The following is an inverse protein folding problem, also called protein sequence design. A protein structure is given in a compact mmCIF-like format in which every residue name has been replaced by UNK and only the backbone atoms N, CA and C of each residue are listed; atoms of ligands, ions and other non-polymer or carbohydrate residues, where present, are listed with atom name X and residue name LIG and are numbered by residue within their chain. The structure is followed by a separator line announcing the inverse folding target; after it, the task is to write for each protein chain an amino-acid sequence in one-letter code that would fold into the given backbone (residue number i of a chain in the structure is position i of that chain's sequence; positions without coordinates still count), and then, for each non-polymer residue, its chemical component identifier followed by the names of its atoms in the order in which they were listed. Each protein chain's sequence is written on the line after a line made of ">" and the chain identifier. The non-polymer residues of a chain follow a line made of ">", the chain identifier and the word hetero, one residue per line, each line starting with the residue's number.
data_IF_371058553187
#
_entry.id   IF_371058553187
#
_cell.length_a   1.000
_cell.length_b   1.000
_cell.length_c   1.000
_cell.angle_alpha   90.00
_cell.angle_beta   90.00
_cell.angle_gamma   90.00
#
_symmetry.space_group_name_H-M   'P 1'
#
loop_
_entity.id
_entity.type
_entity.pdbx_description
1 polymer ?
#
# COMPACT_ATOMS: atom_id res chain seq x y z
N UNK A 1 16.22 -0.69 11.84
CA UNK A 1 15.36 0.19 13.01
C UNK A 1 15.25 1.48 13.06
N UNK A 2 16.67 2.13 12.88
CA UNK A 2 16.84 3.50 12.22
C UNK A 2 16.03 4.37 11.50
N UNK A 3 16.23 4.02 10.40
CA UNK A 3 15.56 3.83 9.17
C UNK A 3 13.88 4.51 9.53
N UNK A 4 13.33 3.97 10.67
CA UNK A 4 11.91 4.02 10.83
C UNK A 4 11.99 5.36 11.85
N UNK A 5 12.63 5.54 12.36
CA UNK A 5 12.60 6.06 13.61
C UNK A 5 13.30 7.94 13.06
N UNK A 6 13.93 8.23 11.89
CA UNK A 6 14.79 9.11 11.33
C UNK A 6 14.27 9.53 9.94
N UNK A 7 14.17 8.79 8.78
CA UNK A 7 13.75 8.80 7.40
C UNK A 7 12.17 8.42 7.29
N UNK A 8 11.49 8.82 8.04
CA UNK A 8 9.93 8.13 7.89
C UNK A 8 9.80 9.08 6.76
N UNK A 9 8.76 8.96 5.40
CA UNK A 9 8.10 9.35 4.57
C UNK A 9 6.68 9.13 4.50
N UNK A 10 6.09 9.38 3.25
CA UNK A 10 4.76 9.13 2.79
C UNK A 10 5.34 8.67 1.17
N UNK A 11 4.53 7.47 0.76
CA UNK A 11 4.64 7.49 -0.44
C UNK A 11 3.26 7.42 -1.25
N UNK A 12 2.12 8.26 -2.03
CA UNK A 12 1.33 8.58 -2.81
C UNK A 12 1.18 7.43 -4.14
N UNK A 13 -0.27 7.05 -3.43
CA UNK A 13 -0.73 6.13 -4.94
C UNK A 13 -1.91 6.58 -4.76
N UNK A 14 -2.66 6.77 -6.11
CA UNK A 14 -3.84 6.15 -6.65
C UNK A 14 -4.45 4.50 -5.79
N UNK A 15 -3.61 3.69 -5.52
CA UNK A 15 -3.83 2.31 -5.34
C UNK A 15 -2.81 1.67 -5.13
N UNK A 16 -2.85 -0.04 -5.15
CA UNK A 16 -2.03 -0.67 -5.41
C UNK A 16 -2.17 -2.31 -5.88
N UNK A 17 -1.38 -3.03 -6.25
CA UNK A 17 -2.05 -3.80 -6.97
C UNK A 17 -1.07 -5.07 -6.18
N UNK A 18 -2.03 -6.57 -6.00
CA UNK A 18 -1.92 -7.89 -5.55
C UNK A 18 -2.14 -8.55 -6.19
N UNK A 19 -1.28 -10.07 -6.76
CA UNK A 19 -1.56 -11.19 -7.32
C UNK A 19 -2.23 -11.76 -6.23
N UNK A 20 -3.51 -12.29 -6.02
CA UNK A 20 -4.10 -13.75 -6.08
C UNK A 20 -3.22 -15.08 -6.21
N UNK A 21 -3.18 -15.71 -5.02
CA UNK A 21 -3.02 -16.80 -4.89
C UNK A 21 -1.24 -17.21 -4.47
N UNK A 22 -1.07 -18.50 -4.22
CA UNK A 22 0.70 -18.92 -3.91
C UNK A 22 1.09 -18.71 -4.98
N UNK A 23 2.21 -18.00 -4.64
CA UNK A 23 3.71 -17.53 -5.13
C UNK A 23 4.51 -18.70 -6.10
N UNK A 24 4.08 -20.09 -6.30
CA UNK A 24 4.09 -20.93 -7.18
C UNK A 24 3.09 -21.17 -7.86
N UNK A 25 2.05 -20.44 -8.19
CA UNK A 25 1.27 -20.38 -9.25
C UNK A 25 1.87 -20.01 -10.64
N UNK A 26 1.87 -20.43 -11.58
CA UNK A 26 2.31 -20.11 -13.07
C UNK A 26 1.36 -18.54 -13.53
N UNK A 27 0.18 -18.49 -13.28
CA UNK A 27 -0.77 -17.65 -13.36
C UNK A 27 -1.72 -17.23 -12.66
N UNK A 28 -1.63 -16.22 -11.98
CA UNK A 28 -1.92 -15.48 -10.85
C UNK A 28 -3.01 -14.25 -11.27
N UNK A 29 -4.42 -14.27 -11.06
CA UNK A 29 -4.86 -13.24 -11.08
C UNK A 29 -4.03 -12.26 -9.97
N UNK A 30 -4.51 -10.76 -10.99
CA UNK A 30 -4.53 -9.39 -10.38
C UNK A 30 -5.32 -8.95 -9.59
N UNK A 31 -5.21 -8.01 -8.80
CA UNK A 31 -6.37 -6.78 -8.06
C UNK A 31 -5.75 -5.96 -7.87
N UNK A 32 -6.41 -4.80 -8.15
CA UNK A 32 -6.43 -3.30 -7.69
C UNK A 32 -7.25 -3.06 -6.76
N UNK A 33 -6.71 -2.28 -5.71
CA UNK A 33 -6.83 -1.68 -4.53
C UNK A 33 -6.59 0.19 -4.22
N UNK A 34 -7.91 0.50 -4.18
CA UNK A 34 -8.02 1.45 -3.97
C UNK A 34 -9.00 2.68 -2.70
N UNK A 35 -8.75 3.85 -2.10
CA UNK A 35 -9.88 4.16 -1.44
C UNK A 35 -10.85 4.12 -2.19
N UNK A 36 -12.25 3.92 -1.10
CA UNK A 36 -13.81 3.80 -1.67
C UNK A 36 -14.34 5.16 -2.19
N UNK A 37 -13.61 6.15 -1.32
CA UNK A 37 -13.72 7.96 -1.70
C UNK A 37 -13.04 7.90 -3.16
N UNK A 38 -12.08 7.50 -3.35
CA UNK A 38 -11.12 7.94 -4.67
C UNK A 38 -9.81 8.45 -4.33
N UNK A 39 -9.71 8.61 -2.88
CA UNK A 39 -8.81 9.34 -1.96
C UNK A 39 -7.02 8.81 -2.28
N UNK A 40 -6.47 10.02 -2.59
CA UNK A 40 -4.86 9.32 -2.35
C UNK A 40 -4.47 8.24 -1.23
N UNK A 41 -3.96 7.22 -1.63
CA UNK A 41 -3.77 6.73 -0.72
C UNK A 41 -2.15 6.91 0.04
N UNK A 42 -1.72 7.03 1.42
CA UNK A 42 -0.71 7.37 1.78
C UNK A 42 -0.10 6.12 1.98
N UNK A 43 0.76 5.69 1.78
CA UNK A 43 1.77 4.43 2.44
C UNK A 43 3.14 4.88 2.78
N UNK A 44 3.18 4.33 4.26
CA UNK A 44 3.69 4.70 5.33
C UNK A 44 5.12 3.64 4.99
N UNK A 45 6.34 4.76 4.89
CA UNK A 45 7.70 4.28 4.07
C UNK A 45 8.72 5.21 4.73
N UNK A 46 10.36 4.44 4.33
CA UNK A 46 11.06 4.99 5.21
C UNK A 46 12.24 5.15 3.85
N UNK A 47 12.67 6.32 3.82
CA UNK A 47 13.81 7.12 2.49
C UNK A 47 15.42 6.44 3.51
N UNK A 48 16.01 6.45 2.09
CA UNK A 48 16.93 6.26 2.50
C UNK A 48 18.10 7.04 1.15
N UNK A 49 19.67 6.87 1.03
CA UNK A 49 20.27 7.76 -0.03
C UNK A 49 19.63 7.13 -1.08
N UNK A 50 19.87 5.28 -1.26
CA UNK A 50 19.45 4.77 -2.38
C UNK A 50 17.72 4.85 -2.90
N UNK A 51 17.09 5.52 -1.87
CA UNK A 51 15.64 5.23 -2.44
C UNK A 51 15.08 4.91 -1.44
N UNK A 52 13.88 4.43 -1.57
CA UNK A 52 12.79 4.25 -0.35
C UNK A 52 12.23 2.78 -0.15
N UNK A 53 11.84 2.15 0.91
CA UNK A 53 10.69 1.37 0.86
C UNK A 53 9.52 1.49 1.58
N UNK A 54 8.06 0.64 1.04
CA UNK A 54 6.85 1.12 1.71
C UNK A 54 7.40 -0.12 2.68
N UNK A 55 6.69 0.47 3.70
CA UNK A 55 6.63 -0.79 5.20
C UNK A 55 5.41 -1.83 4.93
N UNK A 56 5.54 -2.77 4.74
CA UNK A 56 4.58 -3.84 5.14
C UNK A 56 3.87 -4.44 6.53
N UNK A 57 2.38 -4.79 6.42
CA UNK A 57 1.84 -5.54 7.48
C UNK A 57 1.15 -6.37 7.31
N UNK A 58 0.61 -7.17 8.40
CA UNK A 58 -0.38 -8.09 8.09
C UNK A 58 -1.86 -7.39 7.04
N UNK A 59 -2.38 -8.37 6.54
CA UNK A 59 -3.11 -8.07 5.48
C UNK A 59 -4.34 -7.26 6.62
N UNK A 60 -5.77 -6.29 5.56
CA UNK A 60 -6.54 -5.79 6.20
C UNK A 60 -7.58 -5.86 4.96
N UNK A 61 -8.65 -5.89 6.01
CA UNK A 61 -10.08 -6.59 4.89
C UNK A 61 -10.03 -4.96 4.00
N UNK A 62 -10.26 -5.54 2.89
CA UNK A 62 -10.42 -6.68 2.03
C UNK A 62 -8.86 -7.25 1.45
N UNK A 63 -7.87 -6.85 1.27
CA UNK A 63 -7.16 -7.23 0.92
C UNK A 63 -6.29 -8.36 1.57
N UNK A 64 -6.66 -8.87 2.54
CA UNK A 64 -6.31 -10.17 3.38
C UNK A 64 -7.31 -11.30 2.39
N UNK A 65 -8.25 -11.29 1.83
CA UNK A 65 -8.92 -12.16 0.99
C UNK A 65 -8.27 -12.71 -0.84
N UNK A 66 -6.65 -12.04 -0.51
CA UNK A 66 -6.23 -11.94 -1.78
C UNK A 66 -4.75 -12.05 -1.83
N UNK A 67 -4.43 -11.56 -0.93
CA UNK A 67 -2.97 -11.48 -0.20
C UNK A 67 -2.60 -12.08 1.06
N UNK A 68 -1.49 -12.15 1.80
CA UNK A 68 -0.96 -12.34 3.09
C UNK A 68 -0.80 -11.44 3.50
N UNK A 69 -0.29 -10.27 2.89
CA UNK A 69 0.21 -8.96 3.51
C UNK A 69 -0.52 -7.72 2.26
N UNK A 70 -0.83 -6.65 3.22
CA UNK A 70 -0.65 -5.13 2.66
C UNK A 70 0.36 -4.15 2.80
N UNK A 71 0.40 -3.11 2.02
CA UNK A 71 1.01 -1.91 2.65
C UNK A 71 0.44 -0.97 3.97
N UNK A 72 1.62 -0.36 4.92
CA UNK A 72 0.86 0.40 5.87
C UNK A 72 0.16 1.18 5.21
N UNK A 73 -0.77 1.52 5.59
CA UNK A 73 -1.38 3.10 5.31
C UNK A 73 -1.34 3.91 6.22
N UNK A 74 -1.21 4.94 6.19
CA UNK A 74 -1.03 6.21 7.17
C UNK A 74 -2.45 7.04 6.64
N UNK A 75 -3.45 6.94 7.68
CA UNK A 75 -4.80 7.50 7.75
C UNK A 75 -4.44 9.44 7.30
N UNK A 76 -5.30 10.09 6.39
CA UNK A 76 -4.81 11.60 5.78
C UNK A 76 -4.48 12.75 7.37
N UNK A 77 -5.24 11.84 8.26
CA UNK A 77 -5.64 13.24 9.51
C UNK A 77 -3.98 13.11 10.38
N UNK A 78 -3.29 11.69 9.80
CA UNK A 78 -2.06 11.12 10.97
C UNK A 78 -0.84 11.60 10.33
N UNK A 79 -1.31 11.83 8.38
CA UNK A 79 -0.36 12.01 7.74
C UNK A 79 1.25 13.18 8.36
N UNK A 80 1.05 13.91 9.11
CA UNK A 80 2.10 14.99 9.82
C UNK A 80 2.42 14.28 10.59
N UNK A 81 1.44 14.01 11.84
CA UNK A 81 2.15 13.15 12.91
C UNK A 81 3.45 11.91 12.54
N UNK A 82 2.82 11.30 11.60
CA UNK A 82 3.87 10.25 10.87
C UNK A 82 5.46 11.15 10.40
N UNK A 83 4.90 11.91 9.49
CA UNK A 83 6.54 12.79 9.56
C UNK A 83 6.74 13.10 10.42
N UNK A 84 6.75 13.64 11.49
CA UNK A 84 7.13 14.57 13.08
C UNK A 84 8.38 13.74 13.16
N UNK A 85 9.28 13.89 12.79
CA UNK A 85 10.74 13.39 13.66
C UNK A 85 10.79 13.70 15.08
N UNK A 86 10.01 14.19 15.89
CA UNK A 86 10.12 13.68 17.27
C UNK A 86 9.01 12.68 17.88
N UNK A 87 8.31 12.14 17.15
CA UNK A 87 8.04 11.21 17.26
C UNK A 87 8.21 9.55 16.69
N UNK A 88 8.63 8.74 18.01
CA UNK A 88 9.31 8.08 17.98
C UNK A 88 8.80 6.81 16.89
N UNK A 89 9.92 6.40 15.99
CA UNK A 89 9.32 4.99 14.76
C UNK A 89 8.00 4.43 15.23
N UNK A 90 8.71 3.24 16.67
CA UNK A 90 7.70 2.62 17.05
C UNK A 90 6.19 3.08 17.20
N UNK A 91 6.27 4.25 17.73
CA UNK A 91 4.70 4.49 18.23
C UNK A 91 3.98 5.00 16.93
N UNK A 92 5.15 5.77 16.08
CA UNK A 92 4.07 6.21 14.26
C UNK A 92 4.01 4.89 13.85
N UNK A 93 4.18 3.93 13.77
CA UNK A 93 3.88 2.53 13.16
C UNK A 93 3.05 1.81 13.82
N UNK A 94 2.58 1.88 15.50
CA UNK A 94 1.61 1.58 16.18
C UNK A 94 0.14 2.43 15.86
N UNK A 95 0.17 3.73 16.12
CA UNK A 95 -0.30 4.64 15.54
C UNK A 95 -1.03 4.20 13.79
N UNK A 96 -0.23 4.39 13.02
CA UNK A 96 -0.44 3.61 11.76
C UNK A 96 -1.44 2.83 11.88
N UNK A 97 -0.28 1.71 12.54
CA UNK A 97 -1.75 0.34 13.14
C UNK A 97 -2.59 0.12 13.39
N UNK A 98 -2.69 0.65 14.14
CA UNK A 98 -4.68 0.97 14.83
C UNK A 98 -5.67 1.76 14.40
N UNK A 99 -5.27 2.80 13.55
CA UNK A 99 -6.35 3.59 12.73
C UNK A 99 -6.63 2.61 11.47
N UNK A 100 -8.53 3.19 11.62
CA UNK A 100 -9.09 2.87 10.63
C UNK A 100 -8.64 3.27 9.06
N UNK A 101 -7.36 2.60 8.98
CA UNK A 101 -7.24 2.50 7.74
C UNK A 101 -8.22 2.94 6.41
N UNK A 102 -8.12 3.83 5.04
CA UNK A 102 -9.18 3.84 4.36
C UNK A 102 -9.68 2.53 3.98
N UNK A 103 -10.82 3.42 4.20
CA UNK A 103 -11.75 1.87 3.54
C UNK A 103 -11.51 1.36 2.18
N UNK A 104 -11.02 0.48 1.86
CA UNK A 104 -10.13 -0.05 0.94
C UNK A 104 -11.42 -0.80 0.05
N UNK A 105 -11.54 -0.70 -1.34
CA UNK A 105 -12.05 -1.40 -2.49
C UNK A 105 -11.30 -1.70 -3.30
N UNK A 106 -11.71 -3.43 -4.19
CA UNK A 106 -10.60 -3.45 -4.69
C UNK A 106 -11.36 -4.83 -5.88
N UNK A 107 -10.30 -4.86 -7.31
CA UNK A 107 -11.29 -6.05 -8.18
C UNK A 107 -10.30 -5.82 -9.14
N UNK A 108 -10.76 -7.09 -9.69
CA UNK A 108 -9.50 -8.00 -10.51
C UNK A 108 -9.18 -7.12 -11.87
N UNK A 109 -8.11 -7.13 -12.51
CA UNK A 109 -7.73 -6.53 -13.53
C UNK A 109 -7.08 -7.19 -14.27
N UNK A 110 -6.84 -6.87 -15.45
CA UNK A 110 -6.18 -7.54 -16.62
C UNK A 110 -5.35 -7.74 -16.78
N UNK A 111 -4.29 -8.76 -17.26
CA UNK A 111 -2.73 -8.97 -17.27
C UNK A 111 -2.21 -7.69 -18.07
N UNK A 112 -2.53 -6.49 -18.83
CA UNK A 112 -2.23 -5.48 -18.69
C UNK A 112 -1.19 -4.96 -17.71
N UNK A 113 -1.94 -5.24 -16.14
CA UNK A 113 -1.40 -4.56 -14.77
C UNK A 113 0.22 -5.61 -14.56
N UNK A 114 0.44 -6.79 -15.30
CA UNK A 114 1.60 -7.06 -14.74
C UNK A 114 2.83 -6.80 -15.59
N UNK A 115 2.86 -5.85 -16.53
CA UNK A 115 3.98 -5.50 -16.74
C UNK A 115 4.40 -4.07 -17.09
N UNK A 116 5.32 -3.75 -16.23
CA UNK A 116 5.82 -2.70 -15.40
C UNK A 116 5.59 -1.46 -16.57
N UNK A 117 5.74 -2.48 -18.01
CA UNK A 117 6.23 -1.53 -19.96
C UNK A 117 4.95 -1.39 -20.23
N UNK A 118 3.52 -1.20 -19.39
CA UNK A 118 2.23 -1.00 -19.87
C UNK A 118 2.10 -0.02 -18.91
N UNK A 119 1.64 1.47 -19.22
CA UNK A 119 1.55 2.28 -18.65
C UNK A 119 0.06 3.27 -19.30
N UNK A 120 -1.33 2.63 -18.86
CA UNK A 120 -2.52 2.94 -19.49
C UNK A 120 -3.78 2.75 -18.62
N UNK A 121 -4.52 3.29 -19.05
CA UNK A 121 -6.11 3.06 -18.22
C UNK A 121 -6.42 1.59 -17.81
N UNK A 122 -5.73 0.84 -18.97
CA UNK A 122 -6.44 -0.47 -19.11
C UNK A 122 -5.81 -1.46 -17.94
N UNK A 123 -4.88 -0.94 -17.10
CA UNK A 123 -4.06 -1.73 -16.01
C UNK A 123 -4.84 -1.54 -14.68
N UNK A 124 -5.40 -0.59 -14.50
CA UNK A 124 -6.60 -0.55 -13.34
C UNK A 124 -8.06 -0.59 -13.82
N UNK A 125 -8.46 -0.89 -15.05
CA UNK A 125 -9.85 -1.54 -15.78
C UNK A 125 -9.95 -2.68 -15.00
N UNK A 126 -11.63 -2.61 -14.42
CA UNK A 126 -12.07 -3.83 -14.06
C UNK A 126 -12.35 -4.82 -15.27
N UNK A 127 -11.84 -6.27 -14.73
CA UNK A 127 -12.57 -7.57 -15.63
C UNK A 127 -13.99 -7.88 -15.40
N UNK A 128 -14.28 -8.44 -16.34
CA UNK A 128 -15.99 -9.14 -15.70
C UNK A 128 -15.86 -10.11 -15.12
#
# INVERSE_FOLDING_TARGET
>A
REPVAKHRCLVLASGFYEPEGAKTEKHRPWWYFEASDRAPLFLGAVAQEAGFAILSRSPVDPVARVHDRSPLLVPADQALQWLDPALPGREAVALAGSSAAARLYGWRVSDAAKSAAHDSAECIAAIA
#
